data_IF_448882525692
#
_entry.id   IF_448882525692
#
_cell.length_a   1.000
_cell.length_b   1.000
_cell.length_c   1.000
_cell.angle_alpha   90.00
_cell.angle_beta   90.00
_cell.angle_gamma   90.00
#
_symmetry.space_group_name_H-M   'P 1'
#
loop_
_entity.id
_entity.type
_entity.pdbx_description
1 polymer ?
#
# COMPACT_ATOMS: atom_id res chain seq x y z
N UNK A 1 -18.15 -15.60 28.47
CA UNK A 1 -18.74 -14.14 28.10
C UNK A 1 -18.78 -13.69 26.90
N UNK A 2 -19.17 -13.49 25.90
CA UNK A 2 -18.80 -13.03 24.70
C UNK A 2 -18.58 -11.69 24.78
N UNK A 3 -17.14 -11.25 24.75
CA UNK A 3 -16.55 -9.66 24.79
C UNK A 3 -17.05 -9.52 23.56
N UNK A 4 -17.91 -7.96 23.76
CA UNK A 4 -18.37 -7.32 22.18
C UNK A 4 -17.53 -6.43 21.66
N UNK A 5 -17.59 -6.52 20.48
CA UNK A 5 -16.11 -6.05 19.92
C UNK A 5 -16.17 -4.45 20.13
N UNK A 6 -15.13 -4.03 19.99
CA UNK A 6 -14.59 -2.25 20.51
C UNK A 6 -14.94 -1.67 19.49
N UNK A 7 -14.96 -2.32 17.94
CA UNK A 7 -15.92 -1.69 17.26
C UNK A 7 -16.42 -2.26 15.77
N UNK A 8 -17.08 -1.57 15.35
CA UNK A 8 -18.10 -2.38 14.30
C UNK A 8 -17.56 -1.88 12.81
N UNK A 9 -17.37 -3.00 12.14
CA UNK A 9 -17.11 -2.62 10.45
C UNK A 9 -18.86 -2.79 10.03
N UNK A 10 -19.12 -1.97 9.76
CA UNK A 10 -20.78 -2.16 8.98
C UNK A 10 -21.00 -1.77 7.63
N UNK A 11 -19.89 -1.18 6.55
CA UNK A 11 -19.30 -1.31 5.15
C UNK A 11 -18.48 -1.53 4.93
N UNK A 12 -17.99 -1.88 4.04
CA UNK A 12 -16.62 -1.84 3.44
C UNK A 12 -16.77 -2.61 2.12
N UNK A 13 -15.97 -1.57 0.95
CA UNK A 13 -16.00 -2.27 -0.59
C UNK A 13 -14.83 -1.35 -1.14
N UNK A 14 -14.59 -1.60 -2.20
CA UNK A 14 -13.36 -1.23 -3.31
C UNK A 14 -14.09 -1.02 -4.46
N UNK A 15 -13.84 -0.10 -5.22
CA UNK A 15 -13.58 0.89 -6.55
C UNK A 15 -12.26 0.57 -7.52
N UNK A 16 -12.40 0.29 -8.37
CA UNK A 16 -11.33 0.79 -9.40
C UNK A 16 -11.58 0.73 -10.88
N UNK A 17 -10.76 1.29 -11.50
CA UNK A 17 -11.37 2.11 -12.70
C UNK A 17 -9.16 2.41 -13.91
N UNK A 18 -9.51 1.56 -14.50
CA UNK A 18 -8.51 1.76 -15.96
C UNK A 18 -7.69 2.94 -15.99
N UNK A 19 -8.84 4.14 -16.48
CA UNK A 19 -8.23 5.38 -16.90
C UNK A 19 -7.49 5.33 -18.54
N UNK A 20 -6.49 5.95 -18.12
CA UNK A 20 -5.92 5.98 -19.70
C UNK A 20 -4.93 5.42 -20.02
N UNK A 21 -4.38 4.23 -18.87
CA UNK A 21 -3.79 3.34 -19.20
C UNK A 21 -4.12 2.10 -19.83
N UNK A 22 -2.93 1.20 -20.65
CA UNK A 22 -3.60 0.02 -21.26
C UNK A 22 -3.66 -0.74 -20.82
N UNK A 23 -3.36 -1.29 -19.62
CA UNK A 23 -3.90 -2.07 -18.43
C UNK A 23 -4.36 -1.83 -17.54
N UNK A 24 -4.75 -2.38 -16.40
CA UNK A 24 -5.42 -2.27 -15.06
C UNK A 24 -4.23 -3.46 -14.33
N UNK A 25 -3.03 -2.62 -14.19
CA UNK A 25 -1.75 -2.65 -13.33
C UNK A 25 -1.82 -2.72 -11.75
N UNK A 26 -3.38 -2.28 -10.89
CA UNK A 26 -3.77 -2.15 -9.87
C UNK A 26 -4.42 -3.71 -9.23
N UNK A 27 -4.36 -3.87 -7.99
CA UNK A 27 -5.14 -5.02 -7.26
C UNK A 27 -5.57 -4.83 -5.72
N UNK A 28 -6.51 -4.90 -5.56
CA UNK A 28 -7.33 -4.69 -3.95
C UNK A 28 -7.61 -5.98 -3.65
N UNK A 29 -7.24 -5.44 -2.28
CA UNK A 29 -8.27 -6.87 -1.47
C UNK A 29 -8.86 -6.26 0.23
N UNK A 30 -10.60 -6.69 -0.54
CA UNK A 30 -11.18 -6.45 0.66
C UNK A 30 -11.63 -7.86 1.62
N UNK A 31 -10.95 -7.89 2.49
CA UNK A 31 -11.40 -9.32 3.20
C UNK A 31 -12.15 -9.18 4.52
N UNK A 32 -12.96 -9.63 4.66
CA UNK A 32 -13.59 -9.67 6.00
C UNK A 32 -13.41 -10.53 7.54
N UNK A 33 -13.85 -10.48 8.33
CA UNK A 33 -13.34 -11.18 9.51
C UNK A 33 -13.58 -12.59 9.05
N UNK A 34 -14.89 -12.98 9.10
CA UNK A 34 -15.00 -14.30 8.32
C UNK A 34 -14.31 -15.01 7.59
N UNK A 35 -13.44 -14.24 6.92
CA UNK A 35 -12.79 -14.81 5.35
C UNK A 35 -11.23 -14.17 5.83
N UNK A 36 -10.50 -13.79 6.67
CA UNK A 36 -8.95 -13.90 7.15
C UNK A 36 -8.81 -14.73 7.78
N UNK A 37 -7.68 -15.91 6.93
CA UNK A 37 -6.96 -17.25 6.81
C UNK A 37 -6.09 -16.90 8.08
N UNK A 38 -7.05 -17.00 9.42
CA UNK A 38 -5.68 -16.89 10.96
C UNK A 38 -6.82 -17.84 12.07
N UNK A 39 -6.01 -17.85 12.65
CA UNK A 39 -6.36 -18.84 13.97
C UNK A 39 -6.57 -17.82 15.01
N UNK A 40 -6.62 -16.67 15.02
CA UNK A 40 -7.19 -15.55 16.30
C UNK A 40 -8.34 -15.77 16.27
N UNK A 41 -8.85 -15.55 17.45
CA UNK A 41 -9.82 -15.18 18.17
C UNK A 41 -10.74 -14.67 17.98
N UNK A 42 -9.64 -13.14 17.91
CA UNK A 42 -10.44 -12.03 17.73
C UNK A 42 -10.59 -11.67 16.33
N UNK A 43 -11.74 -10.68 15.85
CA UNK A 43 -12.19 -10.89 14.06
C UNK A 43 -11.43 -9.37 13.69
N UNK A 44 -10.46 -9.72 13.14
CA UNK A 44 -9.52 -9.23 11.71
C UNK A 44 -10.49 -9.19 10.48
N UNK A 45 -10.66 -7.64 9.89
CA UNK A 45 -10.62 -7.21 8.41
C UNK A 45 -9.21 -6.78 8.05
N UNK A 46 -9.22 -7.24 7.19
CA UNK A 46 -7.94 -6.73 6.00
C UNK A 46 -8.10 -5.80 4.89
N UNK A 47 -7.65 -4.71 4.99
CA UNK A 47 -8.16 -4.00 3.27
C UNK A 47 -6.60 -3.95 2.86
N UNK A 48 -6.03 -4.22 1.50
CA UNK A 48 -4.97 -3.80 0.74
C UNK A 48 -5.08 -3.28 -0.71
N UNK A 49 -4.17 -2.74 -0.65
CA UNK A 49 -4.26 -2.23 -2.57
C UNK A 49 -2.78 -2.19 -2.53
N UNK A 50 -2.93 -3.04 -4.16
CA UNK A 50 -1.22 -3.22 -4.66
C UNK A 50 -1.11 -2.23 -5.77
N UNK A 51 -0.50 -1.41 -6.32
CA UNK A 51 -0.31 -0.28 -7.08
C UNK A 51 0.48 -0.81 -7.94
N UNK A 52 0.54 -1.74 -9.42
CA UNK A 52 1.55 -2.58 -9.95
C UNK A 52 2.00 -1.53 -10.97
N UNK A 53 2.89 -1.48 -11.41
CA UNK A 53 4.02 -1.27 -12.21
C UNK A 53 4.67 -2.10 -13.51
N UNK A 54 5.33 -1.89 -14.51
CA UNK A 54 5.96 -2.64 -15.77
C UNK A 54 4.73 -3.76 -16.08
N UNK A 55 3.93 -4.67 -15.01
CA UNK A 55 3.26 -5.35 -15.86
C UNK A 55 2.54 -5.30 -14.39
N UNK A 56 1.08 -6.23 -14.30
CA UNK A 56 0.03 -6.44 -13.42
C UNK A 56 0.71 -8.00 -12.56
N UNK A 57 1.47 -8.55 -13.07
CA UNK A 57 2.17 -9.74 -12.66
C UNK A 57 2.93 -9.93 -11.19
N UNK A 58 3.52 -8.67 -10.67
CA UNK A 58 3.20 -8.46 -9.04
C UNK A 58 2.33 -8.20 -8.07
N UNK A 59 1.82 -7.52 -8.45
CA UNK A 59 0.17 -6.67 -8.11
C UNK A 59 -0.79 -8.36 -7.80
N UNK A 60 -0.52 -8.74 -8.84
CA UNK A 60 -1.99 -9.77 -8.80
C UNK A 60 -1.41 -11.32 -8.04
N UNK A 61 0.36 -11.33 -8.12
CA UNK A 61 0.63 -12.82 -7.36
C UNK A 61 0.56 -12.01 -5.90
N UNK A 62 0.84 -11.11 -5.11
CA UNK A 62 0.32 -10.30 -4.26
C UNK A 62 -0.65 -10.43 -3.43
N UNK A 63 -1.67 -9.52 -4.35
CA UNK A 63 -2.95 -10.07 -4.05
C UNK A 63 -3.23 -11.06 -3.51
N UNK A 64 -3.24 -12.23 -4.14
CA UNK A 64 -3.32 -13.58 -4.36
C UNK A 64 -2.69 -14.67 -3.11
N UNK A 65 -1.78 -14.09 -2.66
CA UNK A 65 -0.75 -14.53 -1.75
C UNK A 65 -0.74 -13.86 -0.10
N UNK A 66 -0.56 -12.57 -0.29
CA UNK A 66 0.04 -12.20 1.07
C UNK A 66 -1.01 -12.23 1.94
N UNK A 67 -2.42 -11.81 2.10
CA UNK A 67 -3.14 -11.96 2.81
C UNK A 67 -3.15 -13.77 3.45
N UNK A 68 -3.04 -14.43 3.14
CA UNK A 68 -2.46 -16.37 3.53
C UNK A 68 -0.95 -16.09 4.01
N UNK A 69 0.01 -15.34 3.54
CA UNK A 69 1.03 -15.48 4.30
C UNK A 69 1.04 -14.76 5.26
N UNK A 70 0.32 -14.10 5.42
CA UNK A 70 0.42 -13.24 6.74
C UNK A 70 -0.70 -13.48 7.68
N UNK A 71 -1.60 -14.20 7.47
CA UNK A 71 -2.40 -14.89 8.59
C UNK A 71 -2.18 -16.29 9.27
N UNK A 72 -1.24 -16.70 8.22
CA UNK A 72 -0.51 -17.90 9.13
C UNK A 72 0.67 -17.89 9.89
N UNK A 73 1.51 -16.74 9.91
CA UNK A 73 2.57 -16.17 11.05
C UNK A 73 2.29 -16.26 12.43
N UNK A 74 2.89 -17.17 12.96
CA UNK A 74 3.16 -17.02 14.65
C UNK A 74 3.06 -15.74 15.18
N UNK A 75 3.84 -15.10 14.11
CA UNK A 75 4.36 -13.35 14.70
C UNK A 75 2.66 -12.82 15.20
N UNK A 76 1.97 -12.97 13.36
CA UNK A 76 0.05 -12.41 13.59
C UNK A 76 -0.63 -12.88 14.64
N UNK A 77 -0.60 -14.05 15.37
CA UNK A 77 -1.27 -14.95 15.90
C UNK A 77 -0.59 -14.33 17.66
N UNK A 78 0.24 -13.31 17.70
CA UNK A 78 0.84 -12.88 18.59
C UNK A 78 0.43 -11.19 18.76
N UNK A 79 -0.04 -11.10 17.95
CA UNK A 79 -0.27 -9.45 18.06
C UNK A 79 1.27 -8.56 17.39
N UNK A 80 2.45 -9.16 17.05
CA UNK A 80 3.11 -8.57 16.58
C UNK A 80 2.99 -8.31 14.82
N UNK A 81 2.07 -7.86 14.44
CA UNK A 81 1.52 -7.36 13.36
C UNK A 81 2.66 -6.67 12.54
N UNK A 82 3.15 -5.74 12.94
CA UNK A 82 4.24 -5.12 12.51
C UNK A 82 5.16 -6.19 11.88
N UNK A 83 5.90 -6.85 13.09
CA UNK A 83 7.11 -7.84 12.44
C UNK A 83 6.50 -9.01 11.21
N UNK A 84 5.08 -9.59 11.47
CA UNK A 84 4.06 -10.31 10.85
C UNK A 84 4.63 -9.85 9.39
N UNK A 85 3.60 -8.36 8.93
CA UNK A 85 3.93 -7.73 7.96
C UNK A 85 4.99 -7.64 6.77
N UNK A 86 5.97 -7.19 8.03
CA UNK A 86 7.91 -7.46 7.64
C UNK A 86 8.59 -8.40 6.65
N UNK A 87 7.69 -9.92 7.64
CA UNK A 87 8.42 -10.66 7.07
C UNK A 87 7.30 -11.88 6.32
N UNK A 88 6.01 -11.23 6.25
CA UNK A 88 5.54 -11.48 4.83
C UNK A 88 5.94 -10.93 3.72
N UNK A 89 6.21 -9.37 3.79
CA UNK A 89 6.60 -8.86 2.61
C UNK A 89 8.20 -9.36 1.92
N UNK A 90 9.06 -10.05 2.76
CA UNK A 90 10.07 -10.16 2.52
C UNK A 90 10.23 -11.91 1.62
N UNK A 91 9.21 -12.30 2.53
CA UNK A 91 8.88 -13.96 1.71
C UNK A 91 7.91 -13.48 0.39
N UNK A 92 7.09 -12.53 -0.10
CA UNK A 92 6.75 -12.34 -0.99
C UNK A 92 8.05 -12.14 -2.32
N UNK A 93 8.67 -11.28 -1.85
CA UNK A 93 10.30 -11.11 -2.50
C UNK A 93 10.75 -12.60 -2.89
N UNK A 94 11.23 -13.27 -2.11
CA UNK A 94 11.37 -14.57 -2.18
C UNK A 94 10.89 -15.12 -3.05
N UNK A 95 9.67 -15.41 -2.80
CA UNK A 95 8.73 -16.22 -4.17
C UNK A 95 8.92 -15.21 -5.41
N UNK A 96 9.10 -14.66 -5.54
CA UNK A 96 9.46 -13.41 -6.57
C UNK A 96 10.22 -13.69 -7.46
N UNK A 97 11.88 -14.00 -6.24
CA UNK A 97 12.78 -14.29 -6.89
C UNK A 97 13.24 -15.42 -6.97
N UNK A 98 12.47 -16.65 -6.89
CA UNK A 98 12.07 -17.89 -7.19
C UNK A 98 11.70 -17.88 -8.77
N UNK A 99 10.72 -17.44 -8.46
CA UNK A 99 9.90 -16.99 -9.90
C UNK A 99 10.58 -16.91 -11.21
N UNK A 100 11.22 -15.44 -10.88
CA UNK A 100 12.73 -15.10 -11.82
C UNK A 100 13.51 -16.27 -11.97
N UNK A 101 13.93 -17.03 -11.46
CA UNK A 101 14.66 -18.26 -11.82
C UNK A 101 14.49 -19.10 -12.74
N UNK A 102 13.16 -19.36 -12.25
CA UNK A 102 12.81 -20.94 -12.84
C UNK A 102 11.42 -20.38 -13.65
N UNK A 103 10.98 -19.55 -13.82
CA UNK A 103 9.27 -19.17 -14.45
C UNK A 103 9.84 -18.17 -15.67
N UNK A 104 10.17 -16.98 -15.26
CA UNK A 104 9.67 -15.82 -15.62
C UNK A 104 10.46 -14.39 -15.91
N UNK A 105 10.95 -13.74 -16.49
CA UNK A 105 12.17 -12.58 -16.23
C UNK A 105 11.29 -11.31 -16.10
N UNK A 106 10.29 -11.45 -16.11
CA UNK A 106 9.05 -10.13 -15.38
C UNK A 106 8.99 -9.66 -14.40
N UNK A 107 9.30 -10.65 -12.75
CA UNK A 107 9.58 -10.23 -11.90
C UNK A 107 10.97 -9.03 -11.58
N UNK A 108 11.67 -9.00 -12.48
CA UNK A 108 13.14 -8.16 -12.64
C UNK A 108 12.65 -7.01 -13.17
N UNK A 109 11.79 -6.42 -13.61
CA UNK A 109 11.28 -5.66 -14.60
C UNK A 109 9.84 -4.35 -14.07
N UNK A 110 9.04 -5.80 -12.89
CA UNK A 110 7.11 -5.18 -12.89
C UNK A 110 7.13 -5.69 -11.15
N UNK A 111 6.97 -4.46 -10.56
CA UNK A 111 6.63 -4.34 -9.33
C UNK A 111 5.32 -4.14 -9.01
N UNK A 112 5.55 -4.08 -7.49
CA UNK A 112 4.35 -3.11 -6.85
C UNK A 112 4.41 -2.39 -5.25
N UNK A 113 3.51 -1.33 -5.36
CA UNK A 113 3.69 -0.86 -4.18
C UNK A 113 2.43 -1.19 -3.26
N UNK A 114 2.62 -1.87 -1.91
CA UNK A 114 1.64 -2.31 -1.01
C UNK A 114 1.18 -1.38 -0.22
N UNK A 115 -0.28 -0.88 0.14
CA UNK A 115 -0.64 -0.55 0.96
C UNK A 115 -1.67 -1.41 1.91
N UNK A 116 -1.68 -1.69 3.32
CA UNK A 116 -1.64 -2.69 4.43
C UNK A 116 -2.61 -1.94 5.44
N UNK A 117 -4.42 -2.09 5.76
CA UNK A 117 -4.88 -2.18 6.92
C UNK A 117 -5.17 -3.26 7.27
N UNK A 118 -4.77 -3.80 8.54
CA UNK A 118 -5.48 -4.71 9.34
C UNK A 118 -6.16 -4.40 10.58
N UNK A 119 -7.52 -4.44 10.84
CA UNK A 119 -8.18 -3.89 11.79
C UNK A 119 -8.59 -5.19 12.90
N UNK A 120 -8.22 -5.00 14.06
CA UNK A 120 -8.71 -5.78 15.37
C UNK A 120 -10.04 -5.13 15.48
N UNK A 121 -10.99 -5.47 15.12
CA UNK A 121 -12.45 -5.21 15.78
C UNK A 121 -12.84 -5.40 17.22
N UNK A 122 -12.55 -6.52 17.64
CA UNK A 122 -12.52 -6.66 19.05
C UNK A 122 -11.84 -6.09 20.00
N UNK A 123 -10.71 -5.86 19.79
CA UNK A 123 -9.93 -4.78 20.26
C UNK A 123 -9.60 -3.03 20.05
N UNK A 124 -10.60 -2.82 18.92
CA UNK A 124 -10.23 -1.73 18.48
C UNK A 124 -9.15 -1.47 18.08
N UNK A 125 -8.34 -2.39 17.35
CA UNK A 125 -7.01 -1.66 17.14
C UNK A 125 -6.50 -1.67 15.37
N UNK A 126 -6.11 -0.95 14.88
CA UNK A 126 -5.93 -0.75 13.73
C UNK A 126 -4.16 -0.49 13.40
N UNK A 127 -3.30 -1.50 12.80
CA UNK A 127 -2.38 -1.48 11.90
C UNK A 127 -2.20 -1.17 10.51
N UNK A 128 -1.61 -0.36 10.29
CA UNK A 128 -1.26 0.59 8.69
C UNK A 128 0.08 0.49 8.21
N UNK A 129 0.28 -0.60 7.15
CA UNK A 129 1.60 -0.23 6.82
C UNK A 129 1.65 -0.36 5.38
N UNK A 130 2.54 0.59 4.73
CA UNK A 130 2.99 1.13 3.45
C UNK A 130 4.16 0.71 2.82
N UNK A 131 4.53 0.14 1.86
CA UNK A 131 5.44 0.34 0.76
C UNK A 131 5.34 0.76 -0.33
N UNK A 132 5.90 1.94 -0.94
CA UNK A 132 5.60 2.75 -1.32
C UNK A 132 4.93 3.96 -1.41
N UNK A 133 4.34 4.67 -2.39
CA UNK A 133 3.59 5.43 -2.61
C UNK A 133 1.54 5.48 -2.15
N UNK A 134 1.05 4.09 -2.46
CA UNK A 134 0.23 3.90 -2.04
C UNK A 134 -0.56 4.58 -0.80
N UNK A 135 -1.44 5.13 -0.31
CA UNK A 135 -1.90 5.71 0.95
C UNK A 135 -2.84 5.01 1.69
N UNK A 136 -2.80 5.73 3.05
CA UNK A 136 -3.70 5.43 3.75
C UNK A 136 -4.27 6.30 4.55
N UNK A 137 -5.76 6.79 4.39
CA UNK A 137 -6.24 8.06 5.60
C UNK A 137 -7.67 7.60 6.43
N UNK A 138 -7.35 7.87 7.66
CA UNK A 138 -8.23 7.76 8.57
C UNK A 138 -9.00 9.05 8.72
N UNK A 139 -10.14 9.46 8.64
CA UNK A 139 -11.14 10.25 9.75
C UNK A 139 -11.69 9.84 10.01
N UNK A 140 -12.09 10.45 11.74
CA UNK A 140 -12.77 9.91 12.79
C UNK A 140 -13.00 11.29 13.21
N UNK A 141 -14.20 11.09 13.92
CA UNK A 141 -15.13 11.80 14.78
C UNK A 141 -15.57 11.68 15.81
N UNK A 142 -16.14 12.45 17.01
CA UNK A 142 -16.59 11.96 17.67
C UNK A 142 -18.39 10.95 17.53
N UNK A 143 -18.78 10.87 18.15
CA UNK A 143 -20.31 10.02 17.84
C UNK A 143 -21.25 11.17 18.50
N UNK A 144 -21.16 11.73 19.44
CA UNK A 144 -22.44 12.50 20.44
C UNK A 144 -22.13 14.10 19.38
N UNK A 145 -21.45 14.39 18.54
CA UNK A 145 -21.30 15.45 18.12
C UNK A 145 -21.09 15.34 16.28
N UNK A 146 -21.99 16.83 15.67
CA UNK A 146 -21.98 16.76 14.61
C UNK A 146 -20.58 17.83 14.09
N UNK A 147 -19.27 17.35 15.03
CA UNK A 147 -17.89 18.42 14.51
C UNK A 147 -17.91 17.45 13.12
N UNK A 148 -17.01 18.19 11.94
CA UNK A 148 -16.49 17.78 11.21
C UNK A 148 -15.24 16.75 11.46
N UNK A 149 -15.07 15.81 10.88
CA UNK A 149 -14.35 14.54 10.74
C UNK A 149 -12.85 15.18 10.95
N UNK A 150 -11.26 15.09 11.99
CA UNK A 150 -10.67 14.70 11.93
C UNK A 150 -9.69 13.59 10.99
N UNK A 151 -9.17 14.69 9.97
CA UNK A 151 -8.49 14.04 8.59
C UNK A 151 -6.75 13.48 8.87
N UNK A 152 -6.39 12.29 8.97
CA UNK A 152 -4.94 12.11 8.86
C UNK A 152 -4.74 10.77 7.65
N UNK A 153 -3.60 11.45 7.03
CA UNK A 153 -3.02 10.65 6.41
C UNK A 153 -2.03 9.57 7.29
N UNK A 154 -1.98 8.20 7.10
CA UNK A 154 -1.41 7.58 8.12
C UNK A 154 -0.31 6.79 7.25
N UNK A 155 -0.04 7.35 6.04
CA UNK A 155 0.90 6.16 5.35
C UNK A 155 2.19 7.72 4.90
N UNK A 156 3.20 7.34 4.98
CA UNK A 156 4.50 8.39 4.03
C UNK A 156 4.83 7.73 2.93
N UNK A 157 4.97 8.56 2.00
CA UNK A 157 5.37 8.32 0.34
C UNK A 157 6.28 8.21 0.64
N UNK A 158 7.10 6.64 -0.02
CA UNK A 158 8.38 6.59 -0.13
C UNK A 158 8.72 6.78 -1.36
N UNK A 159 9.65 8.18 -1.94
CA UNK A 159 10.08 8.79 -3.12
C UNK A 159 11.36 8.54 -2.85
N UNK A 160 12.46 8.65 -4.06
CA UNK A 160 13.62 8.89 -3.85
C UNK A 160 13.92 10.01 -4.13
N UNK A 161 13.39 10.68 -4.05
CA UNK A 161 14.16 12.25 -3.52
C UNK A 161 13.70 12.58 -2.16
N UNK A 162 13.17 11.78 -0.91
CA UNK A 162 12.86 12.30 -0.18
C UNK A 162 14.35 12.15 0.68
N UNK A 163 15.02 12.96 1.64
CA UNK A 163 16.55 12.86 2.00
C UNK A 163 16.93 11.38 2.87
N UNK A 164 15.88 11.06 3.44
CA UNK A 164 16.61 9.67 3.90
C UNK A 164 16.66 7.98 3.06
N UNK A 165 15.45 7.86 1.95
CA UNK A 165 15.37 7.92 0.98
C UNK A 165 16.63 7.93 -0.12
N UNK A 166 16.69 8.68 -0.33
CA UNK A 166 18.24 9.58 -1.17
C UNK A 166 19.16 9.06 -1.06
N UNK A 167 19.60 9.02 0.75
CA UNK A 167 20.89 8.92 1.55
C UNK A 167 20.87 7.34 1.42
N UNK A 168 19.89 6.41 1.58
CA UNK A 168 19.95 5.09 1.56
C UNK A 168 20.32 4.08 -0.24
N UNK A 169 19.62 5.02 -0.91
CA UNK A 169 20.20 4.42 -2.11
C UNK A 169 21.36 4.49 -2.40
N UNK A 170 22.02 5.68 -2.37
CA UNK A 170 23.34 6.03 -2.85
C UNK A 170 24.46 5.62 -1.81
N UNK A 171 24.37 5.25 -0.10
CA UNK A 171 25.20 4.36 0.27
C UNK A 171 24.93 2.99 -0.37
N UNK A 172 23.80 2.64 -1.18
CA UNK A 172 23.39 1.17 -1.23
C UNK A 172 24.79 0.96 -2.58
N UNK A 173 25.08 2.35 -3.67
CA UNK A 173 25.63 2.33 -4.71
C UNK A 173 24.67 2.55 -5.86
N UNK A 174 23.91 3.24 -5.32
CA UNK A 174 22.58 3.81 -6.37
C UNK A 174 23.01 5.25 -6.42
N UNK A 175 22.31 5.55 -7.50
CA UNK A 175 22.11 6.80 -8.17
C UNK A 175 20.35 7.31 -7.91
N UNK A 176 19.57 8.50 -7.38
CA UNK A 176 18.91 9.46 -7.67
C UNK A 176 19.04 10.45 -8.81
N UNK A 177 18.31 10.36 -9.85
CA UNK A 177 18.28 11.79 -10.96
C UNK A 177 17.02 11.97 -11.14
N UNK A 178 17.23 13.05 -12.04
CA UNK A 178 16.50 14.52 -11.88
C UNK A 178 15.71 14.27 -13.46
N UNK A 179 14.37 13.68 -13.43
CA UNK A 179 14.16 13.74 -15.18
C UNK A 179 12.38 14.55 -14.83
N UNK A 180 13.08 15.63 -15.33
CA UNK A 180 12.26 16.54 -15.65
C UNK A 180 11.03 17.31 -14.24
N UNK A 181 12.14 17.57 -13.73
CA UNK A 181 11.30 17.41 -11.60
C UNK A 181 11.07 16.88 -11.13
N UNK A 182 11.21 15.71 -11.63
CA UNK A 182 10.58 14.38 -10.28
C UNK A 182 12.19 13.97 -10.18
N UNK A 183 12.62 13.33 -8.81
CA UNK A 183 13.43 13.06 -8.78
C UNK A 183 13.43 11.13 -8.55
N UNK A 184 14.19 10.22 -9.53
CA UNK A 184 13.75 8.76 -10.07
C UNK A 184 15.15 8.04 -9.72
N UNK A 185 14.28 6.90 -9.12
CA UNK A 185 15.21 5.69 -9.16
C UNK A 185 15.15 4.58 -10.37
N UNK A 186 16.22 5.09 -11.62
CA UNK A 186 16.04 4.67 -12.68
C UNK A 186 15.19 5.21 -13.42
N UNK A 187 13.67 4.60 -14.06
CA UNK A 187 12.58 4.88 -14.28
C UNK A 187 11.41 4.70 -13.39
N UNK A 188 11.77 4.37 -11.90
CA UNK A 188 10.91 4.52 -10.89
C UNK A 188 11.03 5.67 -10.20
N UNK A 189 9.21 5.81 -9.85
CA UNK A 189 8.86 6.68 -9.13
C UNK A 189 8.62 6.89 -7.39
N UNK A 190 9.49 5.85 -7.35
CA UNK A 190 8.90 5.27 -5.65
C UNK A 190 10.40 4.26 -5.11
N UNK A 191 10.64 4.10 -4.04
CA UNK A 191 12.09 3.93 -3.24
C UNK A 191 11.84 2.55 -2.69
N UNK A 192 10.79 2.22 -2.59
CA UNK A 192 10.58 1.07 -1.84
C UNK A 192 9.22 0.23 -2.97
N UNK A 193 8.89 -1.29 -3.14
CA UNK A 193 8.16 -1.71 -3.86
C UNK A 193 8.52 -3.44 -3.75
N UNK A 194 7.56 -4.57 -3.59
CA UNK A 194 8.05 -5.70 -4.07
C UNK A 194 8.25 -5.77 -5.59
N UNK A 195 8.52 -6.67 -5.89
CA UNK A 195 9.39 -7.01 -7.36
C UNK A 195 10.70 -6.54 -7.67
N UNK A 196 10.59 -5.78 -9.10
CA UNK A 196 11.25 -4.79 -9.48
C UNK A 196 12.68 -5.51 -9.04
N UNK A 197 13.32 -6.79 -9.69
CA UNK A 197 14.17 -7.45 -8.75
C UNK A 197 15.67 -7.40 -9.16
N UNK A 198 15.72 -6.25 -10.55
CA UNK A 198 16.88 -5.46 -11.29
C UNK A 198 17.23 -4.62 -10.09
N UNK A 199 17.04 -4.08 -8.96
CA UNK A 199 17.31 -3.06 -8.40
C UNK A 199 17.89 -3.70 -6.66
N UNK A 200 17.51 -4.79 -6.68
CA UNK A 200 17.72 -5.60 -5.38
C UNK A 200 18.44 -6.89 -5.47
N UNK A 201 19.58 -7.32 -4.78
CA UNK A 201 20.12 -8.56 -4.62
C UNK A 201 19.40 -9.65 -4.49
N UNK A 202 19.55 -10.96 -5.07
CA UNK A 202 20.68 -11.36 -5.84
C UNK A 202 21.15 -11.24 -6.86
N UNK A 203 19.91 -10.20 -8.10
CA UNK A 203 20.16 -9.58 -9.30
C UNK A 203 20.36 -8.70 -9.57
N UNK A 204 20.24 -7.80 -9.26
CA UNK A 204 20.89 -6.35 -9.09
C UNK A 204 21.45 -5.68 -10.17
N UNK A 205 20.65 -6.18 -11.99
CA UNK A 205 21.20 -5.60 -13.01
C UNK A 205 21.40 -4.72 -13.53
N UNK A 206 20.48 -4.09 -12.83
CA UNK A 206 20.23 -2.25 -12.72
C UNK A 206 21.31 -1.06 -13.14
N UNK A 207 21.91 -0.95 -14.27
CA UNK A 207 23.02 0.23 -14.34
C UNK A 207 22.48 1.69 -15.33
N UNK A 208 22.65 2.66 -13.94
CA UNK A 208 21.95 3.77 -14.99
C UNK A 208 23.41 4.19 -15.82
N UNK A 209 23.05 4.15 -17.32
CA UNK A 209 23.69 4.55 -18.38
C UNK A 209 23.35 6.30 -18.69
N UNK A 210 22.66 6.83 -18.64
CA UNK A 210 22.87 8.04 -18.09
C UNK A 210 23.18 8.77 -17.44
N UNK A 211 24.16 8.51 -16.49
CA UNK A 211 25.36 8.88 -15.34
C UNK A 211 26.94 8.66 -15.96
N UNK A 212 26.68 9.46 -17.53
CA UNK A 212 28.05 9.43 -18.17
C UNK A 212 29.63 10.41 -17.16
N UNK A 213 30.20 9.33 -16.12
CA UNK A 213 31.03 9.84 -15.55
C UNK A 213 32.58 8.58 -16.20
N UNK A 214 33.37 9.20 -16.53
CA UNK A 214 34.23 8.99 -17.38
C UNK A 214 35.26 8.08 -16.17
N UNK A 215 35.34 8.66 -15.40
CA UNK A 215 35.90 8.02 -14.26
C UNK A 215 35.51 6.52 -13.36
N UNK A 216 34.41 6.36 -13.63
CA UNK A 216 33.90 5.12 -13.03
C UNK A 216 33.56 3.99 -13.79
N UNK A 217 34.78 3.83 -14.82
CA UNK A 217 34.44 2.65 -16.07
C UNK A 217 35.65 1.67 -15.95
N UNK A 218 36.34 1.77 -15.07
CA UNK A 218 37.44 1.02 -15.03
C UNK A 218 38.05 0.15 -13.52
N UNK A 219 37.09 0.67 -12.32
CA UNK A 219 37.79 0.13 -11.11
C UNK A 219 36.68 -0.05 -10.22
N UNK A 220 36.68 -1.24 -9.82
CA UNK A 220 35.39 -2.10 -8.41
C UNK A 220 34.01 -2.22 -9.59
N UNK A 221 34.02 -3.57 -10.46
CA UNK A 221 33.02 -4.84 -10.51
C UNK A 221 32.93 -5.55 -9.07
N UNK A 222 33.48 -5.29 -8.10
CA UNK A 222 33.62 -6.12 -6.74
C UNK A 222 33.24 -5.95 -5.78
N UNK A 223 32.80 -4.23 -5.36
CA UNK A 223 32.41 -3.96 -4.40
C UNK A 223 30.51 -4.49 -4.34
N UNK A 224 30.21 -5.03 -3.22
CA UNK A 224 28.37 -5.58 -3.28
C UNK A 224 27.56 -4.81 -3.28
N UNK A 225 27.33 -4.60 -4.36
CA UNK A 225 25.49 -3.30 -4.21
C UNK A 225 24.99 -3.72 -3.21
N UNK A 226 24.72 -2.96 -2.31
CA UNK A 226 23.17 -3.30 -1.96
C UNK A 226 22.09 -2.89 -2.50
N UNK A 227 21.04 -3.29 -1.78
CA UNK A 227 19.31 -2.87 -2.56
C UNK A 227 18.97 -1.77 -2.48
N UNK A 228 19.03 -1.20 -4.15
CA UNK A 228 18.60 0.50 -4.30
C UNK A 228 17.13 0.59 -4.09
N UNK A 229 16.15 -0.25 -4.26
CA UNK A 229 14.76 -0.51 -3.95
C UNK A 229 14.66 -1.45 -2.73
N UNK A 230 13.87 -0.90 -2.26
CA UNK A 230 13.64 -1.74 -0.57
C UNK A 230 12.39 -2.26 -0.26
N UNK A 231 12.61 -3.33 0.19
CA UNK A 231 10.48 -3.75 0.70
C UNK A 231 10.62 -4.21 2.24
N UNK A 232 11.51 -3.28 2.70
CA UNK A 232 10.92 -2.60 4.03
C UNK A 232 9.56 -1.65 4.29
N UNK A 233 8.45 -2.20 5.18
CA UNK A 233 7.57 -1.14 5.23
C UNK A 233 7.88 -0.14 6.09
N UNK A 234 7.04 1.16 5.71
CA UNK A 234 6.85 2.00 7.20
C UNK A 234 5.65 1.22 7.72
N UNK A 235 5.30 0.96 9.45
CA UNK A 235 4.35 0.22 9.53
C UNK A 235 3.91 1.58 11.03
N UNK A 236 2.61 2.18 10.87
CA UNK A 236 1.93 2.48 11.94
C UNK A 236 1.21 2.13 12.79
N UNK A 237 0.54 1.83 14.35
CA UNK A 237 -0.74 1.49 14.52
C UNK A 237 -1.38 2.41 15.15
N UNK A 238 -2.70 2.60 15.50
CA UNK A 238 -3.38 3.51 15.92
C UNK A 238 -4.28 2.70 16.47
N UNK A 239 -4.77 2.94 17.95
CA UNK A 239 -6.17 2.55 18.66
C UNK A 239 -7.59 3.24 18.07
N UNK A 240 -8.45 2.63 17.82
CA UNK A 240 -9.81 3.19 17.50
C UNK A 240 -10.54 2.73 18.94
N UNK A 241 -11.13 3.99 18.86
CA UNK A 241 -11.77 4.28 20.38
C UNK A 241 -13.51 4.13 20.33
N UNK A 242 -14.13 3.41 21.41
CA UNK A 242 -15.47 2.90 20.92
C UNK A 242 -16.59 3.93 20.82
N UNK A 243 -16.49 5.03 21.59
CA UNK A 243 -16.92 6.43 21.30
C UNK A 243 -16.98 7.49 19.98
N UNK A 244 -16.33 6.79 18.83
CA UNK A 244 -15.97 7.81 17.87
C UNK A 244 -16.41 6.59 16.67
N UNK A 245 -16.69 7.61 15.71
CA UNK A 245 -17.14 6.81 14.14
C UNK A 245 -15.88 7.11 12.97
N UNK A 246 -15.57 6.23 12.26
CA UNK A 246 -14.32 6.24 11.58
C UNK A 246 -14.51 6.19 10.09
N UNK A 247 -14.18 6.39 8.89
CA UNK A 247 -13.92 6.25 7.23
C UNK A 247 -12.58 6.14 7.08
N UNK A 248 -12.01 4.86 6.84
CA UNK A 248 -10.83 4.33 6.48
C UNK A 248 -10.98 4.48 4.67
N UNK A 249 -9.91 5.28 4.27
CA UNK A 249 -9.62 5.35 2.67
C UNK A 249 -8.22 4.77 2.55
N UNK A 250 -8.10 3.26 2.08
CA UNK A 250 -7.10 3.27 1.54
C UNK A 250 -6.63 3.53 -0.27
N UNK A 251 -5.70 4.32 -1.10
CA UNK A 251 -5.86 4.97 -2.11
C UNK A 251 -4.56 4.79 -2.57
N UNK A 252 -4.77 4.10 -4.26
CA UNK A 252 -3.71 4.30 -5.12
C UNK A 252 -3.35 6.02 -5.42
N UNK A 253 -2.06 6.42 -5.89
CA UNK A 253 -1.47 7.94 -6.06
C UNK A 253 -2.15 8.17 -7.61
N UNK A 254 -2.86 7.35 -8.42
CA UNK A 254 -4.32 7.82 -9.34
C UNK A 254 -5.24 8.40 -8.71
N UNK A 255 -5.52 8.54 -7.91
CA UNK A 255 -6.63 8.92 -6.68
C UNK A 255 -5.64 10.23 -6.44
N UNK A 256 -4.83 10.30 -5.71
CA UNK A 256 -4.32 10.79 -4.54
C UNK A 256 -3.54 12.69 -5.12
N UNK A 257 -3.26 12.01 -6.60
CA UNK A 257 -2.75 13.11 -7.61
C UNK A 257 -3.93 14.00 -8.05
N UNK A 258 -4.85 13.58 -7.60
CA UNK A 258 -6.20 14.53 -8.27
C UNK A 258 -6.92 15.00 -7.45
N UNK A 259 -7.29 14.40 -5.87
CA UNK A 259 -7.90 14.63 -5.46
C UNK A 259 -7.23 15.08 -3.60
N UNK A 260 -7.21 15.94 -3.25
CA UNK A 260 -7.13 15.90 -1.54
C UNK A 260 -7.80 15.28 -0.67
N UNK A 261 -7.10 14.91 0.19
CA UNK A 261 -7.52 14.28 1.25
C UNK A 261 -8.70 14.79 2.26
N UNK A 262 -8.88 16.01 2.61
CA UNK A 262 -10.03 16.64 2.80
C UNK A 262 -11.06 16.75 1.79
N UNK A 263 -10.96 16.90 0.53
CA UNK A 263 -12.38 16.44 -0.86
C UNK A 263 -12.28 15.49 -0.73
N UNK A 264 -11.72 14.54 -0.69
CA UNK A 264 -12.14 12.91 -0.52
C UNK A 264 -12.94 12.64 0.19
N UNK A 265 -12.77 12.91 1.59
CA UNK A 265 -13.62 12.69 2.84
C UNK A 265 -14.86 13.13 2.73
N UNK A 266 -15.05 14.24 2.26
CA UNK A 266 -15.82 15.35 2.00
C UNK A 266 -17.17 14.47 0.99
N UNK A 267 -16.05 14.28 -0.12
CA UNK A 267 -16.81 13.46 -1.13
C UNK A 267 -17.69 11.91 -0.69
N UNK A 268 -16.85 11.37 -0.10
CA UNK A 268 -17.35 10.36 0.81
C UNK A 268 -18.26 10.06 1.51
N UNK A 269 -18.37 11.64 2.66
CA UNK A 269 -19.56 12.14 3.62
C UNK A 269 -20.83 12.07 2.83
N UNK A 270 -20.53 13.14 1.43
CA UNK A 270 -21.83 13.40 0.76
C UNK A 270 -22.38 12.41 0.18
N UNK A 271 -21.48 11.07 -0.26
CA UNK A 271 -22.59 10.21 -0.72
C UNK A 271 -22.92 9.12 -0.01
N UNK A 272 -22.07 9.23 1.39
CA UNK A 272 -22.76 7.76 2.22
C UNK A 272 -24.02 8.63 2.76
N UNK A 273 -24.27 10.41 3.17
CA UNK A 273 -25.67 10.86 3.60
C UNK A 273 -26.90 10.55 2.24
N UNK A 274 -26.07 10.43 1.06
CA UNK A 274 -27.46 10.03 0.21
C UNK A 274 -27.54 8.20 -0.26
N UNK A 275 -27.36 7.74 1.41
CA UNK A 275 -27.71 6.24 1.24
C UNK A 275 -26.54 5.22 0.59
N UNK A 276 -25.49 5.64 -0.41
CA UNK A 276 -24.57 4.79 -0.94
C UNK A 276 -23.56 3.71 -0.57
N UNK A 277 -23.74 2.85 -0.66
CA UNK A 277 -22.75 1.78 -0.02
C UNK A 277 -21.13 2.20 -0.53
N UNK A 278 -20.49 1.84 0.21
CA UNK A 278 -19.00 1.43 0.42
C UNK A 278 -18.26 1.29 -0.96
N UNK A 279 -19.06 -0.28 -1.74
CA UNK A 279 -18.65 -0.12 -2.64
C UNK A 279 -18.78 0.94 -3.86
N UNK A 280 -20.01 1.24 -4.01
CA UNK A 280 -20.16 2.14 -4.98
C UNK A 280 -20.09 3.89 -4.78
N UNK A 281 -19.53 4.33 -3.23
CA UNK A 281 -18.94 5.55 -3.02
C UNK A 281 -17.05 5.16 -3.99
N UNK A 282 -16.53 4.24 -3.46
CA UNK A 282 -15.39 4.10 -3.68
C UNK A 282 -14.84 3.61 -5.72
N UNK A 283 -16.27 3.15 -6.12
CA UNK A 283 -16.19 2.98 -7.37
C UNK A 283 -16.25 4.65 -8.43
N UNK A 284 -17.16 5.31 -7.53
CA UNK A 284 -17.57 6.54 -8.26
C UNK A 284 -15.96 7.74 -7.98
N UNK A 285 -15.27 7.50 -6.63
CA UNK A 285 -13.77 8.06 -6.77
C UNK A 285 -13.16 7.20 -7.38
N UNK A 286 -12.98 6.12 -7.81
CA UNK A 286 -12.21 5.42 -9.05
C UNK A 286 -12.33 6.04 -10.34
N UNK A 287 -13.36 5.81 -10.83
CA UNK A 287 -13.87 6.17 -11.99
C UNK A 287 -13.45 8.05 -12.62
N UNK A 288 -14.57 8.82 -11.40
CA UNK A 288 -13.58 10.60 -11.18
C UNK A 288 -12.65 10.49 -11.28
N UNK A 289 -11.43 9.92 -10.20
CA UNK A 289 -10.18 10.06 -10.71
C UNK A 289 -9.50 9.93 -12.48
N UNK A 290 -9.98 8.98 -12.11
CA UNK A 290 -9.55 8.43 -14.27
C UNK A 290 -10.06 8.73 -14.99
N UNK A 291 -11.24 9.68 -15.03
CA UNK A 291 -11.71 10.35 -16.12
C UNK A 291 -10.90 11.24 -17.34
N UNK A 292 -10.04 11.53 -16.68
CA UNK A 292 -9.32 12.43 -17.66
C UNK A 292 -8.42 11.73 -18.66
N UNK A 293 -7.87 12.06 -20.07
CA UNK A 293 -7.02 11.10 -20.94
C UNK A 293 -5.72 11.40 -19.56
N UNK A 294 -5.18 10.16 -20.87
CA UNK A 294 -3.71 9.89 -19.59
C UNK A 294 -3.45 9.81 -18.64
N UNK A 295 -4.79 9.41 -17.64
CA UNK A 295 -5.39 8.96 -16.04
C UNK A 295 -4.49 8.10 -15.85
N UNK A 296 -3.94 7.88 -14.73
CA UNK A 296 -3.34 6.52 -14.04
C UNK A 296 -4.65 5.70 -14.01
N UNK A 297 -4.27 4.32 -13.55
CA UNK A 297 -5.05 3.43 -13.06
C UNK A 297 -5.30 4.10 -11.65
N UNK A 298 -7.07 3.36 -11.01
CA UNK A 298 -7.35 4.59 -9.81
C UNK A 298 -7.83 3.48 -9.11
N UNK A 299 -7.24 3.46 -7.99
CA UNK A 299 -7.77 2.10 -7.27
C UNK A 299 -8.44 2.97 -5.68
N UNK A 300 -9.55 2.61 -4.96
CA UNK A 300 -9.83 3.04 -4.22
C UNK A 300 -10.76 1.82 -2.90
N UNK A 301 -10.40 2.22 -1.72
CA UNK A 301 -11.45 1.11 -0.89
C UNK A 301 -11.88 1.49 0.06
N UNK A 302 -13.24 2.10 0.57
CA UNK A 302 -13.72 2.45 1.34
C UNK A 302 -13.96 2.18 2.63
N UNK A 303 -14.16 1.91 3.94
CA UNK A 303 -14.33 1.20 5.21
C UNK A 303 -14.85 2.53 6.40
N UNK A 304 -15.89 1.48 6.89
CA UNK A 304 -16.87 2.66 7.42
C UNK A 304 -17.08 1.81 8.45
N UNK A 305 -16.24 2.20 9.95
CA UNK A 305 -16.47 1.68 11.04
C UNK A 305 -17.57 2.89 12.52
N UNK A 306 -18.04 2.22 13.25
CA UNK A 306 -18.65 2.31 14.50
C UNK A 306 -17.88 1.97 15.98
N UNK A 307 -17.48 2.59 16.88
CA UNK A 307 -17.22 2.33 18.15
C UNK A 307 -18.41 2.12 18.33
N UNK A 308 -18.09 0.68 19.39
CA UNK A 308 -19.40 0.19 20.37
C UNK A 308 -19.46 0.96 21.89
N UNK A 309 -20.00 2.48 21.16
CA UNK A 309 -19.65 3.00 22.79
C UNK A 309 -20.98 2.44 23.92
N UNK A 310 -20.90 2.49 24.66
CA UNK A 310 -21.82 2.27 26.22
C UNK A 310 -22.62 3.43 26.07
#
# INVERSE_FOLDING_TARGET
>A
MSTSDAVTLFDAGAGQSQGGRKHQEDRCAVIFPDQFPSNMKDKVAFFAIYDGHGSGLVSEHVNDSLHHLLGRRPEFEREDWAGAIKAALAEEDSLLLDRFKHESSEPAISGSTVAICCINLTKGELVVSNLGDTHVILAERDQKTEHPYHIRRLTEAHKPGTPSEKTRIEQAGGVVVDRSGTQRLGSLNMSRALGDLQYKNPVNTFTDTSVSDPASSATSRSETRGNFLSNDPYTSRRTLYTDRRYLLLVVSDGVTDRVDDTNLVQHVMKLSMRGKRASEIAQDIATNSASKPHSDNATCIVAMLDGQGS
#
